data_IF_207004163577
#
_entry.id   IF_207004163577
#
_cell.length_a   1.000
_cell.length_b   1.000
_cell.length_c   1.000
_cell.angle_alpha   90.00
_cell.angle_beta   90.00
_cell.angle_gamma   90.00
#
_symmetry.space_group_name_H-M   'P 1'
#
loop_
_entity.id
_entity.type
_entity.pdbx_description
1 polymer ?
#
# COMPACT_ATOMS: atom_id res chain seq x y z
N UNK A 1 36.98 25.81 -1.49
CA UNK A 1 36.51 24.49 -1.63
C UNK A 1 37.13 23.59 -2.96
N UNK A 2 37.22 22.63 -2.19
CA UNK A 2 37.94 21.69 -3.46
C UNK A 2 36.85 21.25 -3.92
N UNK A 3 36.04 21.65 -5.10
CA UNK A 3 34.89 20.66 -5.25
C UNK A 3 35.08 19.85 -6.33
N UNK A 4 36.25 19.34 -6.27
CA UNK A 4 36.68 17.94 -6.99
C UNK A 4 36.53 17.14 -5.74
N UNK A 5 36.92 16.74 -4.88
CA UNK A 5 37.10 15.92 -3.37
C UNK A 5 35.16 15.95 -3.40
N UNK A 6 34.40 16.72 -3.08
CA UNK A 6 33.25 17.00 -2.87
C UNK A 6 32.60 16.21 -4.13
N UNK A 7 32.67 16.57 -5.68
CA UNK A 7 32.04 16.25 -6.76
C UNK A 7 32.40 14.49 -6.29
N UNK A 8 33.52 13.61 -6.14
CA UNK A 8 33.76 12.38 -6.00
C UNK A 8 33.50 11.65 -4.79
N UNK A 9 32.99 12.37 -3.74
CA UNK A 9 32.30 12.17 -2.08
C UNK A 9 30.83 11.85 -2.72
N UNK A 10 30.37 12.72 -3.68
CA UNK A 10 28.89 12.62 -4.04
C UNK A 10 28.91 11.39 -5.38
N UNK A 11 29.63 11.23 -6.04
CA UNK A 11 29.32 10.18 -6.74
C UNK A 11 29.45 8.83 -6.54
N UNK A 12 30.41 8.40 -4.77
CA UNK A 12 29.99 7.64 -4.20
C UNK A 12 29.07 7.06 -3.31
N UNK A 13 28.53 8.24 -3.07
CA UNK A 13 27.02 7.99 -2.25
C UNK A 13 26.04 7.59 -3.49
N UNK A 14 25.82 8.36 -4.53
CA UNK A 14 24.95 8.02 -5.10
C UNK A 14 25.13 6.58 -5.73
N UNK A 15 26.21 6.00 -6.01
CA UNK A 15 26.54 4.81 -6.27
C UNK A 15 26.08 3.66 -4.91
N UNK A 16 26.42 4.48 -3.89
CA UNK A 16 25.85 3.02 -3.08
C UNK A 16 24.29 3.27 -2.93
N UNK A 17 23.64 4.22 -3.29
CA UNK A 17 22.22 4.42 -3.11
C UNK A 17 21.50 3.47 -4.12
N UNK A 18 22.39 3.93 -5.74
CA UNK A 18 22.08 2.89 -6.83
C UNK A 18 21.93 1.37 -6.81
N UNK A 19 23.36 1.22 -5.94
CA UNK A 19 23.18 -0.17 -5.87
C UNK A 19 22.41 -0.91 -4.90
N UNK A 20 21.82 -0.52 -3.41
CA UNK A 20 20.95 -0.63 -2.67
C UNK A 20 19.34 -0.45 -3.53
N UNK A 21 19.23 0.50 -4.05
CA UNK A 21 17.87 0.66 -5.04
C UNK A 21 17.62 -1.00 -5.97
N UNK A 22 18.83 -1.54 -6.89
CA UNK A 22 18.66 -2.52 -7.19
C UNK A 22 18.84 -3.31 -6.58
N UNK A 23 19.19 -3.77 -5.39
CA UNK A 23 19.22 -4.69 -4.29
C UNK A 23 17.82 -5.11 -4.03
N UNK A 24 17.21 -3.94 -3.30
CA UNK A 24 16.00 -4.16 -2.84
C UNK A 24 14.89 -4.88 -3.44
N UNK A 25 15.42 -4.05 -4.62
CA UNK A 25 14.53 -4.35 -6.50
C UNK A 25 14.82 -6.09 -6.33
N UNK A 26 15.96 -6.73 -5.83
CA UNK A 26 16.20 -8.16 -6.31
C UNK A 26 16.47 -7.97 -7.43
N UNK A 27 17.54 -7.15 -8.17
CA UNK A 27 18.27 -6.88 -9.97
C UNK A 27 19.13 -7.69 -9.97
N UNK A 28 19.77 -8.29 -11.05
CA UNK A 28 21.11 -8.62 -11.17
C UNK A 28 21.73 -7.13 -11.41
N UNK A 29 23.04 -6.70 -12.41
CA UNK A 29 23.45 -6.12 -12.51
C UNK A 29 23.15 -5.95 -14.27
N UNK A 30 22.73 -7.06 -14.66
CA UNK A 30 22.69 -7.27 -15.95
C UNK A 30 21.62 -7.37 -16.48
N UNK A 31 20.36 -7.41 -15.57
CA UNK A 31 18.98 -7.18 -15.94
C UNK A 31 18.73 -5.65 -15.80
N UNK A 32 19.21 -4.93 -14.58
CA UNK A 32 19.12 -3.25 -14.36
C UNK A 32 19.53 -2.49 -15.63
N UNK A 33 21.05 -3.33 -16.13
CA UNK A 33 21.86 -2.51 -17.17
C UNK A 33 21.29 -2.54 -18.45
N UNK A 34 20.26 -3.56 -18.76
CA UNK A 34 19.71 -3.77 -19.77
C UNK A 34 18.13 -3.14 -19.99
N UNK A 35 17.60 -2.59 -18.69
CA UNK A 35 16.14 -1.72 -18.61
C UNK A 35 16.62 -0.22 -19.32
N UNK A 36 18.37 -0.15 -18.56
CA UNK A 36 18.51 1.16 -19.42
C UNK A 36 19.17 1.43 -21.16
N UNK A 37 19.36 0.29 -21.47
CA UNK A 37 20.37 -0.19 -22.83
C UNK A 37 21.68 0.29 -22.70
N UNK A 38 22.34 0.44 -21.14
CA UNK A 38 23.35 0.55 -21.16
C UNK A 38 24.57 -0.66 -20.72
N UNK A 39 25.64 -1.25 -20.58
CA UNK A 39 26.07 -2.31 -20.57
C UNK A 39 26.26 -2.26 -18.62
N UNK A 40 26.75 -3.63 -18.32
CA UNK A 40 26.60 -4.07 -16.71
C UNK A 40 28.32 -3.65 -16.28
N UNK A 41 28.83 -3.34 -17.33
CA UNK A 41 29.95 -2.46 -16.77
C UNK A 41 29.79 -0.95 -16.46
N UNK A 42 29.06 -0.37 -16.90
CA UNK A 42 28.94 0.74 -16.77
C UNK A 42 27.93 1.34 -15.56
N UNK A 43 27.00 -0.13 -15.72
CA UNK A 43 26.40 0.29 -14.15
C UNK A 43 26.96 0.10 -12.96
N UNK A 44 27.78 -0.92 -13.08
CA UNK A 44 28.84 -1.39 -11.78
C UNK A 44 29.91 -0.23 -11.49
N UNK A 45 30.48 0.87 -12.87
CA UNK A 45 31.16 1.85 -12.46
C UNK A 45 30.13 3.33 -11.79
N UNK A 46 28.68 2.70 -12.11
CA UNK A 46 28.22 4.30 -11.17
C UNK A 46 27.60 3.58 -9.97
N UNK A 47 27.92 2.74 -9.84
CA UNK A 47 27.78 1.81 -8.53
C UNK A 47 28.77 1.96 -7.33
N UNK A 48 30.03 1.80 -8.23
CA UNK A 48 31.21 2.29 -7.62
C UNK A 48 31.37 3.72 -7.13
N UNK A 49 30.39 4.53 -7.50
CA UNK A 49 31.03 6.13 -7.99
C UNK A 49 32.34 6.97 -8.39
N UNK A 50 32.81 5.57 -9.60
CA UNK A 50 34.27 5.87 -10.61
C UNK A 50 33.55 6.40 -11.76
N UNK A 51 32.31 6.45 -12.20
CA UNK A 51 31.71 7.25 -12.61
C UNK A 51 30.29 7.69 -12.21
N UNK A 52 29.81 8.67 -12.66
CA UNK A 52 28.05 8.90 -11.92
C UNK A 52 26.98 8.85 -13.72
N UNK A 53 25.77 8.63 -13.49
CA UNK A 53 24.82 9.02 -14.37
C UNK A 53 24.60 10.02 -14.55
N UNK A 54 24.54 10.68 -15.60
CA UNK A 54 23.53 11.69 -15.60
C UNK A 54 22.43 11.97 -15.50
N UNK A 55 21.85 13.15 -15.18
CA UNK A 55 20.75 13.21 -14.53
C UNK A 55 18.58 12.24 -15.62
N UNK A 56 18.85 12.63 -17.09
CA UNK A 56 18.34 11.61 -17.64
C UNK A 56 18.50 9.87 -17.17
N UNK A 57 19.60 9.57 -16.78
CA UNK A 57 19.76 8.19 -16.81
C UNK A 57 19.22 7.83 -15.41
N UNK A 58 19.27 8.88 -14.58
CA UNK A 58 18.85 8.91 -13.14
C UNK A 58 17.47 8.88 -12.64
N UNK A 59 17.01 9.78 -13.99
CA UNK A 59 15.48 9.60 -14.05
C UNK A 59 14.76 8.33 -14.02
N UNK A 60 15.58 7.58 -15.38
CA UNK A 60 15.30 6.37 -15.86
C UNK A 60 15.32 5.48 -14.47
N UNK A 61 16.35 5.12 -14.12
CA UNK A 61 16.77 4.55 -13.05
C UNK A 61 16.04 4.52 -11.72
N UNK A 62 15.32 5.72 -11.40
CA UNK A 62 14.37 6.06 -10.43
C UNK A 62 13.19 5.94 -10.73
N UNK A 63 12.60 5.47 -12.36
CA UNK A 63 11.25 5.43 -12.98
C UNK A 63 11.57 3.71 -12.51
N UNK A 64 12.43 3.23 -13.05
CA UNK A 64 12.54 1.82 -13.12
C UNK A 64 12.53 1.01 -11.88
N UNK A 65 13.33 1.65 -10.81
CA UNK A 65 13.25 1.27 -9.40
C UNK A 65 11.98 1.49 -8.66
N UNK A 66 10.92 2.28 -8.92
CA UNK A 66 10.01 3.04 -8.65
C UNK A 66 10.27 4.11 -7.01
N UNK A 67 11.18 4.58 -7.20
CA UNK A 67 11.67 5.56 -6.06
C UNK A 67 11.60 6.77 -6.90
N UNK A 68 11.23 8.07 -5.94
CA UNK A 68 10.72 8.85 -5.95
C UNK A 68 12.57 9.35 -6.23
N UNK A 69 12.97 10.41 -7.33
CA UNK A 69 13.98 11.39 -8.00
C UNK A 69 14.88 11.46 -6.40
N UNK A 70 14.09 12.21 -5.61
CA UNK A 70 14.83 12.96 -4.35
C UNK A 70 15.65 11.89 -3.38
N UNK A 71 15.20 10.70 -3.57
CA UNK A 71 16.11 9.66 -2.67
C UNK A 71 17.09 9.71 -2.91
N UNK A 72 17.77 10.22 -4.36
CA UNK A 72 19.56 9.95 -4.59
C UNK A 72 19.87 11.37 -4.15
N UNK A 73 19.00 12.27 -3.75
CA UNK A 73 19.25 13.45 -3.42
C UNK A 73 19.98 13.60 -2.11
N UNK A 74 19.47 12.44 -0.94
CA UNK A 74 19.47 12.34 0.83
C UNK A 74 20.87 11.41 1.05
N UNK A 75 20.76 11.37 2.30
CA UNK A 75 21.23 10.77 2.95
C UNK A 75 21.04 9.36 2.80
N UNK A 76 19.72 9.23 2.96
CA UNK A 76 19.24 7.96 3.72
C UNK A 76 19.11 6.58 2.69
N UNK A 77 19.61 5.98 2.94
CA UNK A 77 19.72 4.69 2.36
C UNK A 77 18.33 3.73 2.77
N UNK A 78 17.94 2.95 1.08
CA UNK A 78 16.26 2.69 1.57
C UNK A 78 16.68 0.89 2.65
N UNK A 79 17.84 0.45 2.81
CA UNK A 79 18.20 -0.64 3.97
C UNK A 79 17.38 0.12 5.19
N UNK A 80 17.32 1.74 5.55
CA UNK A 80 17.19 2.19 6.71
C UNK A 80 15.55 1.95 6.81
N UNK A 81 14.60 1.97 5.86
CA UNK A 81 13.27 2.27 5.78
C UNK A 81 12.68 0.95 5.78
N UNK A 82 12.75 -0.10 6.48
CA UNK A 82 11.87 -1.42 6.39
C UNK A 82 10.75 -0.79 6.09
N UNK A 83 10.35 -1.24 5.31
CA UNK A 83 9.04 -0.74 4.50
C UNK A 83 7.86 -1.90 5.57
N UNK A 84 6.79 -1.25 6.37
CA UNK A 84 6.04 -1.56 7.36
C UNK A 84 5.82 -3.10 6.80
N UNK A 85 5.86 -3.62 5.59
CA UNK A 85 5.58 -5.14 5.57
C UNK A 85 6.86 -6.28 6.21
N UNK A 86 8.36 -5.62 5.58
CA UNK A 86 9.64 -6.13 5.64
C UNK A 86 10.00 -6.46 6.94
N UNK A 87 9.16 -5.86 8.13
CA UNK A 87 9.15 -6.68 9.60
C UNK A 87 8.46 -7.72 10.27
N UNK A 88 7.03 -7.37 9.30
CA UNK A 88 5.95 -8.54 9.88
C UNK A 88 5.87 -10.10 9.99
N UNK A 89 5.79 -11.23 11.05
CA UNK A 89 6.11 -12.37 11.17
C UNK A 89 5.02 -12.95 10.14
N UNK A 90 4.72 -12.60 8.77
CA UNK A 90 3.93 -13.32 8.11
C UNK A 90 3.01 -14.79 8.23
N UNK A 91 4.22 -15.65 9.05
CA UNK A 91 3.61 -17.24 9.06
C UNK A 91 2.91 -16.98 10.43
N UNK A 92 2.84 -15.93 11.17
CA UNK A 92 2.08 -15.93 12.69
C UNK A 92 0.85 -15.13 12.26
N UNK A 93 0.86 -14.04 11.24
CA UNK A 93 0.13 -13.47 11.25
C UNK A 93 -1.24 -14.21 10.34
N UNK A 94 -0.40 -15.14 9.20
CA UNK A 94 -1.23 -16.04 8.40
C UNK A 94 -2.08 -16.63 9.52
N UNK A 95 -1.44 -17.93 10.27
CA UNK A 95 -2.09 -18.13 11.39
C UNK A 95 -3.11 -17.73 12.09
N UNK A 96 -2.54 -16.66 12.54
CA UNK A 96 -3.25 -15.55 13.17
C UNK A 96 -5.08 -15.62 12.56
N UNK A 97 -5.12 -15.08 11.30
CA UNK A 97 -5.81 -14.78 10.63
C UNK A 97 -6.90 -15.72 9.83
N UNK A 98 -6.11 -16.99 10.13
CA UNK A 98 -6.74 -18.62 9.60
C UNK A 98 -7.72 -18.54 11.14
N UNK A 99 -7.40 -18.33 12.15
CA UNK A 99 -8.27 -18.68 13.35
C UNK A 99 -9.20 -17.79 13.37
N UNK A 100 -9.31 -15.95 13.48
CA UNK A 100 -10.22 -14.90 13.18
C UNK A 100 -11.22 -15.87 12.02
N UNK A 101 -11.43 -15.85 10.57
CA UNK A 101 -11.76 -16.29 9.65
C UNK A 101 -12.44 -17.36 10.56
N UNK A 102 -12.13 -18.44 10.83
CA UNK A 102 -12.60 -18.92 11.13
C UNK A 102 -13.88 -19.04 12.58
N UNK A 103 -13.68 -18.31 13.39
CA UNK A 103 -14.12 -17.63 14.22
C UNK A 103 -15.33 -17.64 14.15
N UNK A 104 -14.30 -16.39 13.16
CA UNK A 104 -16.05 -15.02 12.74
C UNK A 104 -16.94 -16.23 11.36
N UNK A 105 -16.32 -17.44 10.53
CA UNK A 105 -17.53 -18.13 10.17
C UNK A 105 -18.27 -18.91 10.74
N UNK A 106 -18.08 -19.28 12.14
CA UNK A 106 -18.83 -20.28 13.19
C UNK A 106 -19.55 -19.40 13.79
N UNK A 107 -19.74 -17.51 14.09
CA UNK A 107 -20.97 -16.60 15.11
C UNK A 107 -21.43 -16.39 13.73
N UNK A 108 -21.27 -16.20 12.29
CA UNK A 108 -22.36 -15.97 11.09
C UNK A 108 -22.91 -17.08 11.23
N UNK A 109 -22.68 -18.16 11.49
CA UNK A 109 -23.12 -19.32 11.14
C UNK A 109 -24.33 -19.12 11.80
N UNK A 110 -23.50 -19.49 13.15
CA UNK A 110 -24.85 -19.45 14.55
C UNK A 110 -25.68 -17.80 14.71
N UNK A 111 -25.62 -17.06 14.09
CA UNK A 111 -26.35 -16.26 13.97
C UNK A 111 -27.48 -16.06 13.45
N UNK A 112 -27.03 -17.45 11.70
CA UNK A 112 -27.72 -17.59 10.84
C UNK A 112 -28.79 -18.71 11.29
N UNK A 113 -28.96 -19.60 12.73
CA UNK A 113 -29.56 -20.29 13.17
C UNK A 113 -28.61 -22.12 12.46
N UNK A 114 -28.06 -21.56 12.04
CA UNK A 114 -27.36 -22.80 11.01
C UNK A 114 -26.60 -24.09 11.67
N UNK A 115 -27.30 -25.24 11.75
CA UNK A 115 -26.43 -26.47 12.39
C UNK A 115 -25.26 -26.61 11.34
N UNK A 116 -24.01 -26.97 11.90
CA UNK A 116 -22.97 -27.26 11.25
C UNK A 116 -22.95 -28.76 10.70
N UNK A 117 -23.71 -29.34 10.40
CA UNK A 117 -24.59 -30.40 9.25
C UNK A 117 -25.23 -29.74 8.24
N UNK A 118 -26.14 -28.69 8.71
CA UNK A 118 -26.97 -27.88 7.22
C UNK A 118 -26.12 -27.35 6.58
N UNK A 119 -24.51 -26.70 7.46
CA UNK A 119 -24.02 -25.57 6.12
C UNK A 119 -23.30 -26.36 5.40
N UNK A 120 -22.50 -27.80 6.26
CA UNK A 120 -21.64 -28.85 5.53
C UNK A 120 -22.30 -29.47 4.22
N UNK A 121 -24.03 -29.82 4.33
CA UNK A 121 -24.07 -30.40 3.30
C UNK A 121 -24.86 -29.08 2.48
N UNK A 122 -24.91 -28.16 2.40
CA UNK A 122 -25.53 -26.97 1.52
C UNK A 122 -23.95 -26.43 0.77
N UNK A 123 -22.83 -26.63 1.03
CA UNK A 123 -21.48 -26.54 0.78
C UNK A 123 -20.81 -27.48 0.18
N UNK A 124 -21.58 -28.75 0.12
CA UNK A 124 -20.75 -30.24 -0.43
C UNK A 124 -19.37 -30.38 0.21
N UNK A 125 -19.10 -30.18 1.94
CA UNK A 125 -18.04 -30.34 2.60
C UNK A 125 -18.25 -31.43 3.21
N UNK A 126 -17.30 -32.07 3.84
CA UNK A 126 -17.39 -32.88 4.92
C UNK A 126 -17.57 -32.36 6.09
N UNK A 127 -18.44 -32.70 7.36
CA UNK A 127 -18.74 -31.91 8.76
C UNK A 127 -17.77 -31.76 9.46
N UNK A 128 -17.07 -32.58 9.42
CA UNK A 128 -15.39 -32.83 10.18
C UNK A 128 -14.13 -31.61 9.48
N UNK A 129 -14.33 -31.75 8.20
CA UNK A 129 -13.96 -30.17 7.36
C UNK A 129 -14.49 -29.09 7.36
N UNK A 130 -15.54 -28.65 7.53
CA UNK A 130 -16.45 -27.67 8.25
C UNK A 130 -15.88 -27.51 9.81
N UNK A 131 -16.21 -28.25 10.28
CA UNK A 131 -16.01 -28.40 11.75
C UNK A 131 -14.31 -27.64 12.28
N UNK A 132 -12.75 -28.50 11.36
CA UNK A 132 -11.44 -28.00 11.72
C UNK A 132 -11.24 -26.41 11.07
N UNK A 133 -11.86 -25.66 10.22
CA UNK A 133 -12.35 -24.55 9.60
C UNK A 133 -12.70 -23.79 10.72
N UNK A 134 -13.60 -23.96 11.29
CA UNK A 134 -14.53 -23.15 12.21
C UNK A 134 -13.88 -23.04 13.49
N UNK A 135 -12.49 -24.02 13.62
CA UNK A 135 -11.52 -23.97 15.24
C UNK A 135 -10.14 -23.82 14.51
N UNK A 136 -10.13 -22.91 13.01
CA UNK A 136 -8.88 -22.62 12.93
C UNK A 136 -7.70 -23.59 12.73
N UNK A 137 -8.00 -25.06 12.69
CA UNK A 137 -7.09 -26.14 12.75
C UNK A 137 -7.02 -26.14 11.25
N UNK A 138 -7.06 -25.97 10.62
CA UNK A 138 -7.30 -25.85 8.84
C UNK A 138 -7.34 -24.99 8.14
N UNK A 139 -6.86 -23.97 7.11
CA UNK A 139 -6.94 -23.03 6.41
C UNK A 139 -7.94 -23.34 5.19
N UNK A 140 -9.18 -21.97 5.29
CA UNK A 140 -10.28 -22.21 4.43
C UNK A 140 -9.60 -21.97 2.77
N UNK A 141 -9.26 -22.56 1.95
CA UNK A 141 -9.79 -22.13 0.86
C UNK A 141 -10.02 -21.11 0.16
N UNK A 142 -10.07 -19.58 -0.64
CA UNK A 142 -10.67 -19.17 -0.64
C UNK A 142 -11.88 -19.49 -1.38
N UNK A 143 -11.84 -20.31 -2.72
CA UNK A 143 -13.24 -20.83 -3.11
C UNK A 143 -14.15 -21.23 -2.28
N UNK A 144 -13.80 -22.23 -1.28
CA UNK A 144 -14.75 -22.74 0.09
C UNK A 144 -15.42 -21.66 0.59
N UNK A 145 -14.43 -20.79 1.04
CA UNK A 145 -14.73 -19.45 1.71
C UNK A 145 -15.87 -18.95 1.30
N UNK A 146 -15.85 -18.88 -0.49
CA UNK A 146 -16.56 -18.17 -1.11
C UNK A 146 -18.23 -18.53 -1.24
N UNK A 147 -18.06 -20.25 -1.06
CA UNK A 147 -19.01 -20.72 -1.21
C UNK A 147 -20.10 -20.67 -0.05
N UNK A 148 -19.00 -20.94 1.48
CA UNK A 148 -20.05 -20.71 2.65
C UNK A 148 -20.22 -19.10 2.84
N UNK A 149 -19.61 -18.59 2.46
CA UNK A 149 -20.03 -16.85 1.96
C UNK A 149 -21.54 -16.64 1.53
N UNK A 150 -21.72 -17.03 0.18
CA UNK A 150 -22.73 -17.25 -0.23
C UNK A 150 -23.86 -18.29 0.18
N UNK A 151 -23.70 -18.75 0.92
CA UNK A 151 -24.47 -20.12 1.48
C UNK A 151 -25.14 -18.82 3.02
N UNK A 152 -24.31 -18.42 3.72
CA UNK A 152 -24.23 -17.56 4.74
C UNK A 152 -24.81 -16.26 4.44
N UNK A 153 -24.97 -16.06 2.74
CA UNK A 153 -25.60 -14.51 2.60
C UNK A 153 -24.67 -13.16 2.76
N UNK A 154 -23.15 -13.47 2.82
CA UNK A 154 -22.84 -12.44 3.73
C UNK A 154 -21.59 -12.13 2.46
N UNK A 155 -21.19 -10.80 2.63
CA UNK A 155 -19.69 -10.29 1.56
C UNK A 155 -18.47 -11.28 2.29
N UNK A 156 -17.46 -11.53 1.26
CA UNK A 156 -16.50 -11.90 1.89
C UNK A 156 -15.65 -10.40 2.59
N UNK A 157 -15.99 -9.30 2.36
CA UNK A 157 -15.45 -8.35 2.81
C UNK A 157 -15.72 -8.51 4.40
N UNK A 158 -16.90 -9.49 5.01
CA UNK A 158 -16.97 -9.32 6.66
C UNK A 158 -16.13 -10.40 6.81
N UNK A 159 -15.14 -10.87 6.22
CA UNK A 159 -13.82 -11.68 6.70
C UNK A 159 -12.37 -10.99 6.91
N UNK A 160 -12.61 -10.06 5.86
CA UNK A 160 -11.19 -8.83 5.91
C UNK A 160 -10.49 -8.58 6.93
N UNK A 161 -9.37 -8.32 6.92
CA UNK A 161 -8.64 -7.57 7.51
C UNK A 161 -9.36 -6.14 8.10
N UNK A 162 -9.89 -5.61 9.13
CA UNK A 162 -10.51 -4.27 9.63
C UNK A 162 -9.50 -3.41 10.08
N UNK A 163 -9.07 -4.37 11.37
CA UNK A 163 -8.42 -3.53 12.18
C UNK A 163 -6.83 -3.73 12.32
N UNK A 164 -6.37 -4.77 11.43
CA UNK A 164 -5.08 -5.52 11.09
C UNK A 164 -3.82 -4.63 10.97
N UNK A 165 -2.53 -4.89 10.60
CA UNK A 165 -1.94 -4.13 9.74
C UNK A 165 -1.86 -5.03 8.58
N UNK A 166 -2.95 -5.47 8.07
CA UNK A 166 -3.40 -6.06 6.16
C UNK A 166 -4.11 -5.07 5.94
N UNK A 167 -5.30 -4.82 6.94
CA UNK A 167 -6.51 -3.97 6.85
C UNK A 167 -5.62 -2.80 6.51
N UNK A 168 -5.19 -1.91 7.54
CA UNK A 168 -4.69 -0.33 6.96
C UNK A 168 -3.87 -0.23 6.12
N UNK A 169 -2.64 -0.85 5.58
CA UNK A 169 -2.40 -1.44 3.83
C UNK A 169 -3.51 -1.22 2.83
N UNK A 170 -4.45 -2.34 2.99
CA UNK A 170 -4.98 -2.27 1.97
C UNK A 170 -6.34 -0.69 2.22
N UNK A 171 -6.11 -0.41 3.51
CA UNK A 171 -6.85 1.01 3.17
C UNK A 171 -6.08 2.13 2.48
N UNK A 172 -4.80 2.45 3.10
CA UNK A 172 -4.19 2.97 2.15
C UNK A 172 -4.05 3.20 0.71
N UNK A 173 -4.10 1.78 0.22
CA UNK A 173 -3.90 1.40 -1.06
C UNK A 173 -4.83 1.71 -1.76
N UNK A 174 -6.62 1.94 -1.27
CA UNK A 174 -7.71 2.25 -1.98
C UNK A 174 -7.52 3.88 -1.59
N UNK A 175 -7.10 4.30 -0.36
CA UNK A 175 -6.95 5.81 -0.49
C UNK A 175 -6.15 6.77 -1.94
N UNK A 176 -5.00 5.95 -2.31
CA UNK A 176 -4.36 6.31 -3.10
C UNK A 176 -4.84 5.69 -4.34
N UNK A 177 -5.30 4.82 -4.62
CA UNK A 177 -5.95 4.74 -5.86
C UNK A 177 -7.37 6.11 -6.11
N UNK A 178 -8.16 5.93 -5.45
CA UNK A 178 -9.28 7.23 -5.10
C UNK A 178 -8.68 8.32 -5.45
N UNK A 179 -7.36 8.61 -4.73
CA UNK A 179 -6.46 10.05 -4.97
C UNK A 179 -6.48 10.02 -6.58
N UNK A 180 -5.84 9.01 -7.14
CA UNK A 180 -5.45 8.87 -8.41
C UNK A 180 -6.52 8.93 -9.54
N UNK A 181 -7.75 8.69 -9.08
CA UNK A 181 -9.00 9.23 -9.58
C UNK A 181 -9.85 10.34 -10.02
N UNK A 182 -8.75 10.92 -8.90
CA UNK A 182 -9.18 12.59 -8.72
C UNK A 182 -9.09 12.92 -10.46
N UNK A 183 -9.45 14.34 -10.99
CA UNK A 183 -9.19 14.97 -11.89
C UNK A 183 -7.56 15.64 -11.49
N UNK A 184 -6.98 15.87 -12.81
CA UNK A 184 -5.57 16.44 -12.43
C UNK A 184 -5.67 17.92 -11.53
N UNK A 185 -6.83 18.86 -12.00
CA UNK A 185 -6.98 20.02 -11.40
C UNK A 185 -6.69 20.00 -9.55
N UNK A 186 -7.57 18.45 -9.62
CA UNK A 186 -8.20 18.83 -7.91
C UNK A 186 -6.86 18.16 -7.46
N UNK A 187 -6.03 17.08 -7.87
CA UNK A 187 -4.92 16.35 -7.89
C UNK A 187 -4.38 17.35 -7.20
N UNK A 188 -3.63 17.98 -8.02
CA UNK A 188 -2.66 19.68 -8.18
C UNK A 188 -3.11 20.09 -6.88
N UNK A 189 -4.58 20.86 -6.84
CA UNK A 189 -4.76 21.33 -5.89
C UNK A 189 -4.39 20.97 -4.38
N UNK A 190 -4.86 19.55 -4.43
CA UNK A 190 -5.02 19.07 -2.93
C UNK A 190 -3.36 18.83 -2.60
N UNK A 191 -2.40 18.97 -3.67
CA UNK A 191 -1.34 18.32 -2.95
C UNK A 191 -0.10 19.53 -2.86
N UNK A 192 -0.75 21.00 -2.80
CA UNK A 192 0.11 21.93 -2.80
C UNK A 192 -0.33 22.61 -0.87
N UNK A 193 0.54 22.42 -0.21
CA UNK A 193 0.76 22.05 1.17
C UNK A 193 -0.37 24.10 1.35
N UNK A 194 -0.15 25.16 0.96
CA UNK A 194 -0.87 26.08 0.39
C UNK A 194 -2.41 26.17 0.71
N UNK A 195 -2.45 24.58 0.04
CA UNK A 195 -4.10 24.75 -0.17
C UNK A 195 -4.87 24.05 1.36
N UNK A 196 -4.16 23.75 1.97
CA UNK A 196 -4.78 22.99 3.30
C UNK A 196 -5.34 23.73 4.48
N UNK A 197 -5.39 25.13 4.29
CA UNK A 197 -6.85 25.58 5.10
C UNK A 197 -7.89 25.24 4.17
N UNK A 198 -7.75 25.41 3.21
CA UNK A 198 -8.75 25.34 1.69
C UNK A 198 -9.44 23.86 2.50
N UNK A 199 -8.95 22.91 2.33
CA UNK A 199 -9.43 21.33 2.54
C UNK A 199 -9.81 21.15 3.82
N UNK A 200 -9.21 22.06 5.00
CA UNK A 200 -9.52 21.99 6.26
C UNK A 200 -10.82 22.49 6.26
N UNK A 201 -11.14 24.06 6.18
CA UNK A 201 -12.64 24.28 5.72
C UNK A 201 -13.73 23.65 5.01
N UNK A 202 -13.13 23.17 4.02
CA UNK A 202 -14.15 22.33 2.95
C UNK A 202 -15.15 21.33 4.09
N UNK A 203 -13.74 20.69 4.69
CA UNK A 203 -13.96 19.21 5.22
C UNK A 203 -14.88 19.70 6.78
N UNK A 204 -14.69 21.10 7.34
CA UNK A 204 -15.14 21.89 8.63
C UNK A 204 -16.53 21.80 7.42
N UNK A 205 -17.24 22.33 6.40
CA UNK A 205 -18.15 22.66 6.25
C UNK A 205 -19.49 21.27 5.84
N UNK A 206 -18.25 20.14 5.16
CA UNK A 206 -19.02 18.98 5.13
C UNK A 206 -19.67 18.31 6.48
N UNK A 207 -18.96 18.66 7.67
CA UNK A 207 -19.78 18.15 9.27
C UNK A 207 -20.42 18.96 9.49
N UNK A 208 -21.07 20.15 8.64
CA UNK A 208 -21.80 21.03 9.72
C UNK A 208 -23.19 20.53 9.36
N UNK A 209 -24.32 21.04 10.12
CA UNK A 209 -26.07 20.95 9.61
C UNK A 209 -26.69 21.70 8.47
N UNK A 210 -27.36 20.90 7.74
CA UNK A 210 -27.74 22.24 6.40
C UNK A 210 -28.17 23.36 7.21
N UNK A 211 -28.86 23.31 7.78
CA UNK A 211 -29.15 24.72 8.33
C UNK A 211 -28.09 25.98 8.39
N UNK A 212 -27.09 25.60 9.11
CA UNK A 212 -25.87 26.21 9.51
C UNK A 212 -24.88 26.13 8.11
N UNK A 213 -24.84 25.48 7.01
CA UNK A 213 -24.70 25.70 5.79
C UNK A 213 -25.27 26.37 5.13
N UNK A 214 -26.77 26.97 4.97
CA UNK A 214 -27.80 27.81 4.37
C UNK A 214 -27.21 29.03 5.41
N UNK A 215 -27.05 29.15 6.61
CA UNK A 215 -26.76 30.61 7.47
C UNK A 215 -24.92 30.81 6.66
N UNK A 216 -24.38 29.87 6.85
CA UNK A 216 -23.10 30.33 6.55
C UNK A 216 -23.50 31.14 5.06
N UNK A 217 -24.10 30.52 3.44
CA UNK A 217 -24.16 31.03 2.29
C UNK A 217 -24.96 32.55 2.46
N UNK A 218 -25.72 32.49 2.97
CA UNK A 218 -26.71 33.62 3.27
C UNK A 218 -25.77 34.90 3.63
N UNK A 219 -24.63 34.97 4.77
CA UNK A 219 -23.93 35.45 5.29
C UNK A 219 -22.75 36.06 4.18
N UNK A 220 -22.18 34.65 3.21
CA UNK A 220 -21.32 35.20 2.16
C UNK A 220 -22.75 35.97 1.22
N UNK A 221 -23.50 35.94 0.83
CA UNK A 221 -24.56 36.64 -0.24
C UNK A 221 -24.53 38.13 0.39
N UNK A 222 -24.82 38.09 1.78
CA UNK A 222 -25.01 39.78 2.08
C UNK A 222 -23.42 40.29 2.36
N UNK A 223 -23.05 39.91 2.38
CA UNK A 223 -21.58 40.71 2.06
C UNK A 223 -21.02 40.55 0.75
N UNK A 224 -21.46 40.03 -0.19
CA UNK A 224 -20.67 40.48 -1.40
C UNK A 224 -21.97 41.19 -2.71
N UNK A 225 -22.75 41.64 -1.92
CA UNK A 225 -24.26 42.69 -2.54
C UNK A 225 -23.97 43.97 -2.30
#
# INVERSE_FOLDING_TARGET
MDYEKARLLRARRLGVLLRDARLAKGQSLKECAAALGISPATLRAYERGDQAPSLPELEALAYHFGLPLEHFWGREILSDDPSPLASLPLKQLIALRQRIIGAKLRQIREQRGLSLKALAAEAQLPVGRLRSYEYGQKPIPLPELETLAAILQVSLDAFLDADGPLGAWRKQQKEIAGFLELPEPLREFVSQPINRPYLELAQRLSEMSVDKLRAVAEGLLEITL
#
